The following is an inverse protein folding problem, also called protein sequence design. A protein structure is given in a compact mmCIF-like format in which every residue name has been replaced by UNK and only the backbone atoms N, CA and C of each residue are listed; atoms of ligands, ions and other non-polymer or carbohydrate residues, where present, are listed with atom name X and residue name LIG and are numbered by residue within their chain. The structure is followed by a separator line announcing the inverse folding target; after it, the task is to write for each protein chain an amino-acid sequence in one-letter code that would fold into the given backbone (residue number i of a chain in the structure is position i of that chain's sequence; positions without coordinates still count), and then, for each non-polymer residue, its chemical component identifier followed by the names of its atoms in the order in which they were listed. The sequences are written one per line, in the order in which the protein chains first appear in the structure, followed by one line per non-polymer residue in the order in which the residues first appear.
data_IF_615137910828
#
_entry.id   IF_615137910828
#
_cell.length_a   1.000
_cell.length_b   1.000
_cell.length_c   1.000
_cell.angle_alpha   90.00
_cell.angle_beta   90.00
_cell.angle_gamma   90.00
#
_symmetry.space_group_name_H-M   'P 1'
#
loop_
_entity.id
_entity.type
_entity.pdbx_description
1 polymer ?
#
# COMPACT_ATOMS: atom_id res chain seq x y z
N UNK A 1 14.23 -11.49 9.60
CA UNK A 1 12.90 -11.93 10.26
C UNK A 1 12.43 -11.43 11.99
N UNK A 2 13.30 -10.95 12.54
CA UNK A 2 12.32 -9.83 13.65
C UNK A 2 11.76 -8.71 13.21
N UNK A 3 12.04 -8.11 12.02
CA UNK A 3 11.28 -6.98 11.80
C UNK A 3 9.81 -7.16 10.84
N UNK A 4 9.65 -8.44 10.35
CA UNK A 4 8.32 -9.12 10.06
C UNK A 4 7.35 -9.34 10.79
N UNK A 5 8.35 -10.10 12.47
CA UNK A 5 7.66 -10.41 13.39
C UNK A 5 7.19 -9.13 13.88
N UNK A 6 7.77 -7.99 14.35
CA UNK A 6 7.55 -6.95 14.63
C UNK A 6 6.21 -6.48 14.19
N UNK A 7 5.83 -6.28 12.59
CA UNK A 7 5.63 -5.46 11.77
C UNK A 7 3.97 -6.55 11.97
N UNK A 8 4.07 -7.81 11.89
CA UNK A 8 2.62 -8.49 12.45
C UNK A 8 2.17 -8.46 13.77
N UNK A 9 2.60 -8.40 15.01
CA UNK A 9 2.22 -7.97 15.96
C UNK A 9 1.57 -6.80 16.09
N UNK A 10 2.34 -5.34 15.61
CA UNK A 10 1.73 -3.86 15.09
C UNK A 10 0.78 -4.19 14.34
N UNK A 11 0.23 -5.07 13.68
CA UNK A 11 -0.70 -5.42 12.53
C UNK A 11 -2.08 -5.94 13.12
N UNK A 12 -1.50 -6.36 14.35
CA UNK A 12 -2.91 -7.72 15.07
C UNK A 12 -3.30 -6.14 15.96
N UNK A 13 -2.74 -5.32 16.95
CA UNK A 13 -2.85 -4.24 17.59
C UNK A 13 -3.31 -2.65 16.84
N UNK A 14 -3.64 -2.45 15.67
CA UNK A 14 -3.24 -1.26 14.60
C UNK A 14 -5.10 -1.33 15.03
N UNK A 15 -4.62 0.40 15.84
CA UNK A 15 -5.86 1.58 15.83
C UNK A 15 -5.17 2.98 15.43
N UNK A 16 -6.35 3.56 15.05
CA UNK A 16 -5.99 4.97 14.28
C UNK A 16 -5.90 5.74 15.52
N UNK A 17 -4.99 6.59 16.20
CA UNK A 17 -4.94 7.53 16.58
C UNK A 17 -6.04 9.15 16.42
N UNK A 18 -6.70 9.82 17.11
CA UNK A 18 -6.82 11.10 16.84
C UNK A 18 -5.55 12.09 16.20
N UNK A 19 -5.19 12.00 16.50
CA UNK A 19 -3.50 12.84 15.86
C UNK A 19 -3.11 12.38 14.56
N UNK A 20 -3.59 11.31 14.44
CA UNK A 20 -3.60 10.63 13.24
C UNK A 20 -4.47 10.82 11.98
N UNK A 21 -6.23 10.87 12.59
CA UNK A 21 -6.89 10.83 12.06
C UNK A 21 -6.61 12.56 11.62
N UNK A 22 -6.17 13.37 12.32
CA UNK A 22 -5.77 14.72 11.81
C UNK A 22 -4.92 14.72 10.32
N UNK A 23 -4.14 13.89 10.24
CA UNK A 23 -3.08 13.81 9.27
C UNK A 23 -3.70 13.38 7.50
N UNK A 24 -4.90 12.56 8.00
CA UNK A 24 -5.35 12.08 6.86
C UNK A 24 -6.53 13.33 6.54
N UNK A 25 -7.23 14.01 7.39
CA UNK A 25 -8.28 14.91 7.07
C UNK A 25 -7.45 16.06 6.80
N UNK A 26 -6.64 16.71 6.96
CA UNK A 26 -5.51 17.21 6.60
C UNK A 26 -4.79 17.34 5.14
N UNK A 27 -4.91 15.71 4.21
CA UNK A 27 -4.04 15.44 3.05
C UNK A 27 -4.83 14.92 2.02
N UNK A 28 -5.88 14.91 2.81
CA UNK A 28 -7.06 13.66 1.72
C UNK A 28 -8.39 14.51 1.73
N UNK A 29 -8.77 14.64 0.32
CA UNK A 29 -10.32 15.09 -0.13
C UNK A 29 -11.15 13.99 0.40
N UNK A 30 -12.16 14.01 0.32
CA UNK A 30 -13.70 13.37 0.84
C UNK A 30 -13.37 12.06 -0.18
N UNK A 31 -13.14 12.12 -1.19
CA UNK A 31 -13.53 11.04 -2.13
C UNK A 31 -11.94 10.24 -1.85
N UNK A 32 -10.98 10.82 -1.78
CA UNK A 32 -9.76 9.88 -1.59
C UNK A 32 -10.05 9.29 0.04
N UNK A 33 -10.31 9.83 1.15
CA UNK A 33 -10.67 9.42 2.12
C UNK A 33 -11.59 8.40 2.24
N UNK A 34 -12.50 8.11 1.06
CA UNK A 34 -13.28 6.82 0.94
C UNK A 34 -12.56 5.79 0.74
N UNK A 35 -11.81 5.65 -0.10
CA UNK A 35 -10.93 4.89 -0.86
C UNK A 35 -9.59 4.41 0.51
N UNK A 36 -9.18 5.40 1.63
CA UNK A 36 -8.10 4.83 2.24
C UNK A 36 -8.96 4.39 3.54
N UNK A 37 -10.16 5.09 4.31
CA UNK A 37 -11.30 4.16 5.00
C UNK A 37 -11.59 2.70 4.57
N UNK A 38 -11.32 2.80 3.06
CA UNK A 38 -12.03 1.39 2.46
C UNK A 38 -10.79 0.43 3.01
N UNK A 39 -9.77 0.77 3.30
CA UNK A 39 -8.83 -0.47 3.76
C UNK A 39 -9.13 -0.79 4.84
N UNK A 40 -8.11 -1.80 5.12
CA UNK A 40 -8.00 -2.96 6.37
C UNK A 40 -7.80 -1.25 7.49
N UNK A 41 -7.67 -2.00 8.64
CA UNK A 41 -6.99 -0.90 9.39
C UNK A 41 -5.55 -1.04 9.33
N UNK A 42 -5.30 -2.09 9.73
CA UNK A 42 -3.70 -2.31 9.35
C UNK A 42 -3.33 -1.68 8.01
N UNK A 43 -3.68 -1.97 7.16
CA UNK A 43 -3.13 -0.97 6.12
C UNK A 43 -3.33 0.70 6.02
N UNK A 44 -4.39 1.33 6.82
CA UNK A 44 -4.80 2.49 7.15
C UNK A 44 -3.51 2.69 7.62
N UNK A 45 -3.05 1.94 9.45
CA UNK A 45 -1.58 2.38 10.04
C UNK A 45 -0.31 2.73 9.31
N UNK A 46 -0.61 1.14 8.48
CA UNK A 46 0.85 1.52 7.22
C UNK A 46 0.86 2.43 6.59
N UNK A 47 0.25 2.90 5.70
CA UNK A 47 0.20 4.10 5.10
C UNK A 47 0.25 5.25 6.22
N UNK A 48 -0.07 5.17 7.17
CA UNK A 48 0.36 6.52 8.34
C UNK A 48 1.74 6.41 8.38
N UNK A 49 2.37 5.37 8.51
CA UNK A 49 3.55 5.27 9.27
C UNK A 49 4.08 5.56 7.91
N UNK A 50 3.97 5.23 6.67
CA UNK A 50 4.67 5.31 5.49
C UNK A 50 4.67 6.68 5.20
N UNK A 51 3.76 7.42 5.59
CA UNK A 51 3.65 9.03 5.57
C UNK A 51 4.74 9.80 6.15
N UNK A 52 4.75 9.30 7.29
CA UNK A 52 5.83 10.08 8.58
C UNK A 52 6.96 9.31 7.82
N UNK A 53 7.66 8.48 7.44
CA UNK A 53 8.81 8.10 6.72
C UNK A 53 8.79 8.91 5.82
N UNK A 54 7.85 8.97 4.97
CA UNK A 54 8.54 10.12 3.68
C UNK A 54 8.81 11.14 3.90
N UNK A 55 8.48 11.78 4.65
CA UNK A 55 8.30 13.45 5.09
C UNK A 55 10.04 13.45 6.26
N UNK A 56 10.53 12.54 6.62
CA UNK A 56 11.62 12.34 6.93
C UNK A 56 12.59 12.37 5.64
N UNK A 57 12.60 11.31 4.94
CA UNK A 57 13.04 10.61 3.85
C UNK A 57 13.37 12.01 2.99
N UNK A 58 11.83 13.13 2.87
CA UNK A 58 12.26 13.88 1.75
C UNK A 58 12.79 15.08 1.94
N UNK A 59 13.19 15.56 3.74
CA UNK A 59 14.29 16.28 3.69
C UNK A 59 15.77 16.62 3.56
N UNK A 60 16.56 15.07 2.91
CA UNK A 60 17.32 14.81 2.29
C UNK A 60 17.15 15.27 0.88
N UNK A 61 16.05 15.84 0.10
CA UNK A 61 16.64 16.10 -0.92
C UNK A 61 15.89 17.67 -0.71
N UNK A 62 16.41 18.17 -1.92
CA UNK A 62 16.17 19.64 -2.15
C UNK A 62 15.23 19.91 -2.82
N UNK A 63 14.65 19.02 -3.83
CA UNK A 63 13.31 19.32 -5.27
C UNK A 63 12.62 18.31 -5.31
N UNK A 64 11.80 18.09 -4.23
CA UNK A 64 10.51 17.44 -4.22
C UNK A 64 9.23 17.81 -4.01
N UNK A 65 8.28 17.24 -5.03
CA UNK A 65 6.74 17.13 -4.58
C UNK A 65 6.56 17.03 -3.23
N UNK A 66 6.18 17.47 -2.33
CA UNK A 66 6.00 17.26 -0.70
C UNK A 66 4.27 17.02 -0.68
N UNK A 67 3.26 17.52 -1.61
CA UNK A 67 2.41 17.45 -1.70
C UNK A 67 1.67 16.23 -2.17
N UNK A 68 2.30 16.18 -3.65
CA UNK A 68 2.62 14.27 -3.78
C UNK A 68 2.71 13.54 -3.40
N UNK A 69 4.07 13.14 -2.65
CA UNK A 69 4.58 12.67 -1.40
C UNK A 69 3.72 12.34 -0.58
N UNK A 70 3.24 12.85 -0.03
CA UNK A 70 2.06 12.84 1.15
C UNK A 70 0.87 12.15 0.98
N UNK A 71 0.11 12.56 -0.05
CA UNK A 71 -1.12 12.02 -0.88
C UNK A 71 -0.71 10.52 -1.00
N UNK A 72 0.68 10.19 -2.10
CA UNK A 72 0.63 8.84 -2.85
C UNK A 72 0.99 7.98 -1.26
N UNK A 73 1.73 8.79 -0.39
CA UNK A 73 1.79 7.52 1.05
C UNK A 73 0.49 7.03 1.35
N UNK A 74 -0.32 8.00 2.03
CA UNK A 74 -1.31 7.70 2.18
C UNK A 74 -2.11 6.64 1.21
N UNK A 75 -2.06 6.96 -0.15
CA UNK A 75 -3.15 6.22 -0.97
C UNK A 75 -2.11 5.11 -1.87
N UNK A 76 -0.84 4.50 -1.19
CA UNK A 76 -0.63 3.95 -2.43
C UNK A 76 -0.98 2.10 -2.52
N UNK A 77 -1.69 1.92 -0.93
CA UNK A 77 -2.61 0.53 -1.00
C UNK A 77 -3.90 0.35 -1.22
N UNK A 78 -4.62 1.68 -1.46
CA UNK A 78 -5.93 2.08 -1.74
C UNK A 78 -6.57 0.58 -2.09
N UNK A 79 -5.95 -0.38 -3.55
CA UNK A 79 -6.12 -1.63 -3.82
C UNK A 79 -6.48 -2.60 -3.10
N UNK A 80 -6.02 -2.22 -1.93
CA UNK A 80 -6.53 -3.69 -1.07
C UNK A 80 -7.47 -3.02 -0.03
N UNK A 81 -8.80 -3.80 -0.58
CA UNK A 81 -10.14 -3.23 0.54
C UNK A 81 -9.95 -4.19 1.67
N UNK A 82 -10.67 -3.81 2.53
CA UNK A 82 -11.33 -4.24 4.30
C UNK A 82 -11.49 -5.94 3.40
N UNK A 83 -11.31 -6.79 4.24
CA UNK A 83 -11.31 -8.22 3.92
C UNK A 83 -11.34 -8.70 2.46
N UNK A 84 -10.55 -8.21 1.54
CA UNK A 84 -9.85 -9.06 0.75
C UNK A 84 -8.47 -9.76 1.33
N UNK A 85 -7.95 -9.46 1.90
CA UNK A 85 -6.90 -10.12 2.75
C UNK A 85 -6.74 -9.92 4.30
N UNK A 86 -6.90 -11.21 4.63
CA UNK A 86 -6.01 -11.31 6.52
C UNK A 86 -5.09 -11.07 6.52
N UNK A 87 -4.68 -10.74 7.87
CA UNK A 87 -3.04 -10.83 8.28
C UNK A 87 -2.54 -11.94 7.76
N UNK A 88 -3.30 -13.08 8.12
CA UNK A 88 -2.76 -14.26 7.55
C UNK A 88 -2.02 -14.47 5.91
N UNK A 89 -3.30 -14.22 5.14
CA UNK A 89 -3.37 -14.54 3.73
C UNK A 89 -2.07 -13.35 2.92
N UNK A 90 -1.65 -12.31 4.39
CA UNK A 90 -0.42 -11.01 3.93
C UNK A 90 0.83 -11.97 4.02
N UNK A 91 0.83 -12.75 4.87
CA UNK A 91 1.51 -13.53 5.36
C UNK A 91 2.34 -14.50 4.23
N UNK A 92 1.42 -15.27 3.80
CA UNK A 92 0.90 -16.33 3.19
C UNK A 92 1.39 -15.79 1.43
N UNK A 93 0.59 -15.02 1.37
CA UNK A 93 1.16 -14.48 -0.25
C UNK A 93 2.65 -13.58 -0.17
N UNK A 94 2.84 -13.27 1.13
CA UNK A 94 4.20 -12.72 0.83
C UNK A 94 5.63 -13.59 0.57
N UNK A 95 5.70 -14.83 1.16
CA UNK A 95 6.07 -16.15 1.49
C UNK A 95 6.19 -17.30 -0.41
N UNK A 96 4.89 -16.80 -0.41
CA UNK A 96 4.05 -17.62 -1.62
C UNK A 96 5.16 -16.97 -2.83
N UNK A 97 5.05 -15.83 -2.89
CA UNK A 97 5.40 -14.63 -3.81
C UNK A 97 7.32 -14.50 -3.85
N UNK A 98 7.96 -15.02 -2.80
CA UNK A 98 9.29 -14.96 -2.55
C UNK A 98 9.69 -16.21 -2.76
N UNK A 99 9.12 -17.18 -2.70
CA UNK A 99 9.71 -18.78 -2.93
C UNK A 99 9.42 -19.77 -3.92
N UNK A 100 7.98 -19.08 -4.36
CA UNK A 100 7.12 -20.16 -5.44
C UNK A 100 6.27 -18.68 -6.01
N UNK A 101 6.70 -17.92 -6.95
CA UNK A 101 6.74 -16.93 -7.59
C UNK A 101 5.66 -16.90 -9.16
N UNK A 102 5.84 -17.89 -9.57
CA UNK A 102 5.37 -18.96 -10.70
C UNK A 102 4.29 -19.86 -10.73
N UNK A 103 3.94 -20.73 -9.29
CA UNK A 103 2.95 -21.17 -8.77
C UNK A 103 2.36 -19.86 -8.05
N UNK A 104 2.50 -18.78 -7.30
CA UNK A 104 1.54 -17.95 -7.11
C UNK A 104 0.95 -17.17 -7.45
N UNK A 105 1.33 -16.76 -8.89
CA UNK A 105 1.09 -16.32 -10.04
C UNK A 105 -0.08 -17.01 -10.75
N UNK A 106 0.40 -18.25 -10.87
CA UNK A 106 -0.89 -19.18 -11.71
C UNK A 106 -1.98 -19.26 -10.51
N UNK A 107 -1.44 -19.40 -9.22
CA UNK A 107 -3.34 -19.51 -8.47
C UNK A 107 -3.98 -18.09 -8.08
N UNK A 108 -3.08 -16.97 -8.42
CA UNK A 108 -3.68 -15.98 -8.20
C UNK A 108 -5.44 -15.69 -9.19
N UNK A 109 -6.27 -15.53 -8.33
CA UNK A 109 -7.20 -15.83 -9.26
C UNK A 109 -8.26 -14.89 -8.34
N UNK A 110 -9.15 -13.70 -9.40
CA UNK A 110 -10.28 -12.62 -8.76
C UNK A 110 -11.08 -13.70 -8.61
N UNK A 111 -12.10 -13.08 -7.76
CA UNK A 111 -12.99 -14.13 -7.30
C UNK A 111 -13.24 -14.38 -5.65
N UNK A 112 -14.36 -14.68 -5.04
CA UNK A 112 -14.48 -15.18 -3.42
C UNK A 112 -15.24 -16.15 -3.44
N UNK A 113 -15.52 -17.37 -2.21
CA UNK A 113 -16.45 -17.87 -2.69
C UNK A 113 -15.83 -18.51 -1.12
N UNK A 114 -15.66 -20.22 -1.58
CA UNK A 114 -14.94 -21.12 -0.57
C UNK A 114 -13.43 -20.85 -0.11
N UNK A 115 -12.75 -21.33 1.06
CA UNK A 115 -11.16 -21.00 1.54
C UNK A 115 -10.51 -21.32 0.55
N UNK A 116 -10.79 -22.10 -0.60
CA UNK A 116 -9.59 -21.91 -1.61
C UNK A 116 -9.48 -20.81 -2.17
N UNK A 117 -10.95 -20.31 -2.83
CA UNK A 117 -11.17 -19.10 -3.96
C UNK A 117 -10.36 -18.10 -2.86
N UNK A 118 -11.00 -18.00 -2.08
CA UNK A 118 -10.45 -16.46 -0.74
C UNK A 118 -9.11 -16.48 -0.89
N UNK A 119 -8.21 -17.78 -0.70
CA UNK A 119 -6.83 -17.63 -0.95
C UNK A 119 -6.45 -16.76 -2.19
N UNK A 120 -6.86 -17.52 -3.06
CA UNK A 120 -6.29 -17.42 -4.74
C UNK A 120 -6.76 -15.82 -5.19
N UNK A 121 -8.07 -14.70 -4.54
CA UNK A 121 -8.54 -13.82 -4.26
C UNK A 121 -7.40 -12.57 -3.35
N UNK A 122 -7.02 -14.01 -2.63
CA UNK A 122 -6.12 -12.70 -1.37
C UNK A 122 -4.67 -12.71 -2.46
N UNK A 123 -3.85 -14.02 -2.82
CA UNK A 123 -2.81 -13.80 -4.05
C UNK A 123 -3.30 -12.61 -5.32
N UNK A 124 -4.37 -12.83 -5.93
CA UNK A 124 -4.41 -12.21 -6.68
C UNK A 124 -4.69 -10.46 -6.42
N UNK A 125 -4.92 -10.03 -5.18
CA UNK A 125 -5.20 -8.82 -5.19
C UNK A 125 -3.61 -8.47 -4.26
N UNK A 126 -2.87 -9.36 -3.60
CA UNK A 126 -1.42 -9.19 -3.12
C UNK A 126 -0.39 -8.78 -4.69
N UNK A 127 -0.92 -9.66 -5.52
CA UNK A 127 0.16 -9.28 -6.89
C UNK A 127 -0.57 -7.79 -7.35
N UNK A 128 -1.82 -7.49 -7.69
CA UNK A 128 -2.51 -6.45 -8.53
C UNK A 128 -2.85 -5.56 -7.75
N UNK A 129 -2.39 -5.05 -6.59
CA UNK A 129 -2.97 -4.07 -5.68
C UNK A 129 -2.53 -2.92 -5.70
N UNK A 130 -1.32 -2.39 -6.62
CA UNK A 130 -0.64 -1.70 -7.69
C UNK A 130 -1.75 -0.68 -8.32
N UNK A 131 -1.52 -1.44 -9.61
CA UNK A 131 -2.68 -1.43 -10.96
C UNK A 131 -3.96 -1.09 -10.62
N UNK A 132 -4.76 -1.94 -9.54
CA UNK A 132 -6.01 -1.97 -8.46
C UNK A 132 -6.10 -0.36 -8.20
N UNK A 133 -5.05 0.30 -7.26
CA UNK A 133 -5.41 1.54 -6.41
C UNK A 133 -4.56 2.64 -7.65
N UNK A 134 -4.25 2.21 -8.68
CA UNK A 134 -3.83 3.32 -9.80
C UNK A 134 -5.00 3.66 -10.46
N UNK A 135 -6.02 3.14 -10.54
CA UNK A 135 -6.93 2.73 -11.60
C UNK A 135 -8.29 3.99 -10.52
N UNK A 136 -8.35 3.48 -9.71
CA UNK A 136 -9.27 3.91 -8.38
C UNK A 136 -8.55 5.41 -8.46
N UNK A 137 -7.69 5.87 -8.06
CA UNK A 137 -7.04 6.77 -8.07
C UNK A 137 -6.84 8.20 -9.33
N UNK A 138 -6.60 6.99 -10.54
CA UNK A 138 -6.85 7.76 -11.63
C UNK A 138 -8.28 8.63 -12.16
N UNK A 139 -9.11 7.74 -11.48
CA UNK A 139 -10.82 8.01 -12.32
C UNK A 139 -11.15 9.41 -11.30
N UNK A 140 -10.12 9.30 -10.15
CA UNK A 140 -10.18 11.01 -9.14
C UNK A 140 -9.76 12.04 -10.05
N UNK A 141 -9.07 11.83 -11.11
CA UNK A 141 -8.32 12.19 -11.86
C UNK A 141 -7.00 12.90 -11.56
N UNK A 142 -6.48 12.14 -10.27
CA UNK A 142 -5.25 12.36 -10.19
C UNK A 142 -3.94 11.13 -10.64
N UNK A 143 -3.62 11.31 -11.77
CA UNK A 143 -3.02 10.93 -12.76
C UNK A 143 -1.45 10.67 -12.22
N UNK A 144 -0.51 11.58 -11.44
CA UNK A 144 0.36 11.40 -11.16
C UNK A 144 0.63 10.70 -10.02
N UNK A 145 -0.33 10.71 -9.04
CA UNK A 145 -0.50 10.03 -8.15
C UNK A 145 -0.15 8.14 -8.61
N UNK A 146 -1.32 8.19 -9.39
CA UNK A 146 -2.07 6.55 -10.19
C UNK A 146 -0.55 6.33 -10.68
N UNK A 147 0.28 7.15 -11.33
CA UNK A 147 1.13 6.48 -11.45
C UNK A 147 2.58 5.31 -10.52
N UNK A 148 2.50 6.83 -9.49
CA UNK A 148 3.80 6.26 -9.00
C UNK A 148 2.86 5.23 -8.33
N UNK A 149 1.64 5.05 -7.92
CA UNK A 149 1.05 4.38 -7.07
C UNK A 149 1.16 2.47 -7.89
N UNK A 150 1.02 2.87 -9.32
CA UNK A 150 1.20 1.76 -10.20
C UNK A 150 3.01 0.97 -9.93
N UNK A 151 3.30 1.52 -9.79
CA UNK A 151 4.85 1.32 -9.99
C UNK A 151 5.25 0.99 -8.58
N UNK A 152 4.89 1.21 -7.71
CA UNK A 152 5.37 1.25 -6.13
C UNK A 152 5.95 -0.11 -5.53
N UNK A 153 5.99 -1.19 -6.30
CA UNK A 153 6.77 -2.50 -6.19
C UNK A 153 7.48 -2.99 -7.22
N UNK A 154 7.05 -1.94 -8.33
CA UNK A 154 8.44 -2.85 -9.41
C UNK A 154 10.15 -1.93 -9.03
N UNK A 155 10.75 -2.55 -9.62
CA UNK A 155 11.95 -2.14 -9.41
C UNK A 155 12.02 -0.82 -10.07
N UNK A 156 13.57 -0.20 -9.34
CA UNK A 156 13.84 1.38 -9.55
C UNK A 156 14.51 1.11 -10.70
N UNK A 157 14.22 1.96 -11.57
CA UNK A 157 14.84 2.28 -12.89
C UNK A 157 15.03 4.14 -12.55
N UNK A 158 16.52 4.41 -13.45
CA UNK A 158 16.83 6.12 -13.13
C UNK A 158 16.10 7.25 -13.83
N UNK A 159 15.27 6.74 -14.80
CA UNK A 159 13.80 7.23 -15.24
C UNK A 159 12.57 7.70 -14.55
N UNK A 160 12.76 6.72 -13.24
CA UNK A 160 11.51 7.07 -12.10
C UNK A 160 11.67 7.99 -11.59
N UNK A 161 10.41 8.69 -11.22
CA UNK A 161 10.55 10.29 -10.10
C UNK A 161 11.21 9.77 -8.82
N UNK A 162 11.47 11.03 -8.33
CA UNK A 162 12.48 10.95 -7.17
C UNK A 162 11.24 10.49 -6.11
N UNK A 163 10.16 10.71 -6.26
CA UNK A 163 8.99 10.60 -4.90
C UNK A 163 8.66 9.34 -4.97
N UNK A 164 8.71 8.56 -6.09
CA UNK A 164 8.59 7.09 -6.39
C UNK A 164 9.68 6.49 -5.64
N UNK A 165 10.75 6.78 -5.50
CA UNK A 165 12.15 5.83 -5.06
C UNK A 165 12.10 6.46 -3.58
N UNK A 166 11.52 7.63 -3.10
CA UNK A 166 11.08 8.09 -1.87
C UNK A 166 10.51 7.38 -1.43
N UNK A 167 9.04 7.34 -2.07
CA UNK A 167 7.62 5.89 -1.57
C UNK A 167 8.57 4.97 -1.35
N UNK A 168 8.80 4.03 -2.04
CA UNK A 168 9.91 2.47 -2.14
C UNK A 168 10.96 2.49 -0.76
N UNK A 169 11.20 3.31 -0.98
CA UNK A 169 12.43 3.08 0.91
C UNK A 169 11.25 3.76 1.81
N UNK A 170 10.69 4.09 1.84
CA UNK A 170 9.88 4.48 2.98
C UNK A 170 8.67 3.44 3.23
N UNK A 171 7.93 2.72 2.41
CA UNK A 171 7.08 1.60 2.36
C UNK A 171 8.38 0.06 2.61
N UNK A 172 9.81 0.12 2.26
CA UNK A 172 10.35 -0.90 2.70
C UNK A 172 10.85 -0.82 4.20
N UNK A 173 10.87 0.36 4.66
CA UNK A 173 11.17 0.89 5.98
C UNK A 173 10.24 0.39 7.39
N UNK A 174 8.90 0.38 6.97
CA UNK A 174 7.73 -0.23 7.41
C UNK A 174 7.16 -0.94 7.15
#
# INVERSE_FOLDING_TARGET
MLKRIKQFYGACNAEIKPAELKIIFDNLNEAEQNFFFAMAVQDQCHAINVFKTVLKIAKEYNSVDVTLLKKTALLHDVGRKNKDLSIFDKVISVLMFKFFPKLAGKLAKYGRGNKINNFRHALYVYLNHPQIGAILIKNLGNVKIAEIIAKHHQKINHKDSIELNILQRADNEN
#
